data_IF_661777077549
#
_entry.id   IF_661777077549
#
_cell.length_a   1.000
_cell.length_b   1.000
_cell.length_c   1.000
_cell.angle_alpha   90.00
_cell.angle_beta   90.00
_cell.angle_gamma   90.00
#
_symmetry.space_group_name_H-M   'P 1'
#
loop_
_entity.id
_entity.type
_entity.pdbx_description
1 polymer ?
#
# COMPACT_ATOMS: atom_id res chain seq x y z
N UNK A 1 -5.67 -29.14 13.71
CA UNK A 1 -4.10 -29.13 14.19
C UNK A 1 -4.09 -27.47 13.32
N UNK A 2 -4.31 -25.97 13.83
CA UNK A 2 -4.11 -25.04 13.21
C UNK A 2 -2.89 -24.69 13.43
N UNK A 3 -2.13 -24.55 12.22
CA UNK A 3 -0.47 -24.08 12.31
C UNK A 3 -0.45 -22.31 12.57
N UNK A 4 -0.38 -21.62 13.73
CA UNK A 4 0.61 -20.34 14.04
C UNK A 4 1.60 -20.18 13.38
N UNK A 5 2.06 -19.71 12.75
CA UNK A 5 3.42 -19.15 11.97
C UNK A 5 3.12 -17.59 11.92
N UNK A 6 3.52 -17.32 12.93
CA UNK A 6 3.55 -15.49 13.07
C UNK A 6 4.45 -15.28 14.62
N UNK A 7 5.73 -15.58 13.90
CA UNK A 7 6.84 -15.46 15.33
C UNK A 7 7.83 -15.11 14.59
N UNK A 8 8.51 -14.22 13.98
CA UNK A 8 9.31 -13.19 13.28
C UNK A 8 8.81 -12.17 13.76
N UNK A 9 9.56 -11.30 14.85
CA UNK A 9 8.85 -9.89 15.15
C UNK A 9 10.58 -9.57 14.90
N UNK A 10 10.90 -8.97 13.95
CA UNK A 10 11.68 -7.61 13.54
C UNK A 10 12.30 -7.04 14.56
N UNK A 11 13.63 -7.34 14.24
CA UNK A 11 14.49 -6.18 15.36
C UNK A 11 15.41 -5.21 14.09
N UNK A 12 14.98 -4.36 13.76
CA UNK A 12 15.54 -3.47 13.27
C UNK A 12 14.54 -2.34 12.35
N UNK A 13 14.37 -1.14 13.45
CA UNK A 13 13.48 -0.34 12.97
C UNK A 13 14.50 1.33 13.33
N UNK A 14 15.55 0.93 13.46
CA UNK A 14 16.24 2.34 13.56
C UNK A 14 17.03 2.44 12.07
N UNK A 15 16.47 2.76 11.03
CA UNK A 15 16.79 2.81 10.16
C UNK A 15 16.12 2.75 8.70
N UNK A 16 14.80 3.43 8.46
CA UNK A 16 14.04 3.79 7.22
C UNK A 16 14.17 4.97 6.37
N UNK A 17 15.12 6.01 7.13
CA UNK A 17 15.26 6.79 6.09
C UNK A 17 16.09 7.11 4.92
N UNK A 18 16.26 5.99 4.36
CA UNK A 18 17.50 5.59 3.14
C UNK A 18 17.14 4.63 1.98
N UNK A 19 15.60 4.23 2.10
CA UNK A 19 15.68 3.34 0.93
C UNK A 19 15.19 3.78 -0.46
N UNK A 20 15.75 4.91 -0.90
CA UNK A 20 16.19 4.85 -2.13
C UNK A 20 18.16 4.57 -2.14
N UNK A 21 17.95 3.31 -1.48
CA UNK A 21 19.33 1.95 -2.11
C UNK A 21 19.78 1.90 -3.50
N UNK A 22 20.67 1.84 -4.03
CA UNK A 22 20.87 1.12 -5.28
C UNK A 22 19.91 -0.56 -5.44
N UNK A 23 20.29 -0.94 -4.49
CA UNK A 23 18.99 -2.28 -4.63
C UNK A 23 18.04 -2.15 -4.84
N UNK A 24 16.80 -1.46 -4.41
CA UNK A 24 15.68 -1.47 -4.67
C UNK A 24 15.62 -0.35 -5.84
N UNK A 25 16.10 0.17 -6.34
CA UNK A 25 15.87 1.41 -7.60
C UNK A 25 16.53 0.30 -8.67
N UNK A 26 17.24 -0.75 -8.30
CA UNK A 26 17.31 -2.21 -9.55
C UNK A 26 15.62 -2.93 -9.83
N UNK A 27 15.04 -2.85 -9.49
CA UNK A 27 13.67 -3.28 -10.02
C UNK A 27 13.26 -2.72 -11.09
N UNK A 28 13.15 -1.31 -10.95
CA UNK A 28 12.75 -0.54 -11.97
C UNK A 28 12.31 0.93 -11.58
N UNK A 29 11.78 1.78 -12.92
CA UNK A 29 11.33 3.14 -13.02
C UNK A 29 10.23 3.35 -11.69
N UNK A 30 9.43 2.38 -11.89
CA UNK A 30 8.18 2.61 -10.90
C UNK A 30 8.51 2.64 -9.60
N UNK A 31 8.97 1.45 -9.16
CA UNK A 31 9.94 1.63 -7.42
C UNK A 31 11.04 2.38 -6.89
N UNK A 32 11.80 2.84 -8.14
CA UNK A 32 12.47 4.22 -7.70
C UNK A 32 11.56 5.57 -7.38
N UNK A 33 10.52 5.65 -8.16
CA UNK A 33 9.69 6.09 -8.07
C UNK A 33 9.03 6.45 -6.75
N UNK A 34 8.60 5.37 -6.59
CA UNK A 34 7.56 5.09 -5.12
C UNK A 34 8.74 5.58 -4.15
N UNK A 35 9.65 4.72 -4.30
CA UNK A 35 10.82 5.27 -2.83
C UNK A 35 11.88 6.51 -2.58
N UNK A 36 11.30 7.50 -3.92
CA UNK A 36 11.24 8.87 -3.92
C UNK A 36 10.28 9.60 -3.33
N UNK A 37 8.77 9.41 -3.78
CA UNK A 37 7.73 10.44 -3.39
C UNK A 37 6.87 9.67 -2.77
N UNK A 38 6.57 8.45 -2.10
CA UNK A 38 5.55 8.26 -1.66
C UNK A 38 6.02 7.57 0.02
N UNK A 39 7.62 6.36 0.04
CA UNK A 39 7.69 6.15 1.12
C UNK A 39 8.26 6.94 2.17
N UNK A 40 8.54 8.47 2.14
CA UNK A 40 9.09 9.55 2.62
C UNK A 40 7.54 9.97 3.44
N UNK A 41 6.38 9.84 2.82
CA UNK A 41 5.11 10.20 3.31
C UNK A 41 4.77 8.99 4.00
N UNK A 42 4.99 7.76 3.91
CA UNK A 42 4.69 6.72 4.93
C UNK A 42 5.65 6.37 6.24
N UNK A 43 6.31 6.57 5.91
CA UNK A 43 7.58 6.02 7.10
C UNK A 43 7.42 6.70 8.53
N UNK A 44 7.24 8.41 8.33
CA UNK A 44 7.59 8.87 9.46
C UNK A 44 6.17 8.58 10.27
N UNK A 45 5.01 8.25 9.82
CA UNK A 45 3.77 7.96 10.31
C UNK A 45 4.01 6.62 11.02
N UNK A 46 4.59 5.90 10.89
CA UNK A 46 5.24 4.32 11.33
C UNK A 46 6.04 4.52 12.62
N UNK A 47 7.38 5.86 12.31
CA UNK A 47 8.02 5.63 13.59
C UNK A 47 7.90 5.29 14.54
N UNK A 48 8.40 4.32 15.64
CA UNK A 48 8.21 4.61 17.08
C UNK A 48 7.29 3.79 17.74
N UNK A 49 6.20 3.25 16.75
CA UNK A 49 5.59 2.07 16.97
C UNK A 49 5.30 1.08 16.49
N UNK A 50 5.86 -0.43 16.65
CA UNK A 50 5.74 -1.91 16.12
C UNK A 50 4.24 -2.08 15.76
N UNK A 51 3.14 -1.35 17.04
CA UNK A 51 1.67 -1.95 16.35
C UNK A 51 1.62 -1.18 15.15
N UNK A 52 1.72 0.13 15.47
CA UNK A 52 1.37 0.70 13.63
C UNK A 52 1.87 0.38 12.83
N UNK A 53 3.17 -0.01 12.55
CA UNK A 53 3.67 -0.52 11.81
C UNK A 53 3.04 -1.92 11.19
N UNK A 54 2.89 -3.09 12.31
CA UNK A 54 2.04 -4.30 11.96
C UNK A 54 0.09 -4.20 11.29
N UNK A 55 -0.12 -3.42 12.02
CA UNK A 55 -1.31 -3.08 11.50
C UNK A 55 -1.37 -2.03 10.33
N UNK A 56 -0.50 -1.80 9.51
CA UNK A 56 -0.30 -0.64 8.09
C UNK A 56 0.11 -2.09 7.36
N UNK A 57 1.10 -2.95 7.52
CA UNK A 57 1.70 -3.97 6.66
C UNK A 57 0.48 -5.76 6.59
N UNK A 58 -0.47 -5.47 7.70
CA UNK A 58 -1.34 -5.88 7.88
C UNK A 58 -2.83 -5.68 7.14
N UNK A 59 -3.22 -4.42 7.05
CA UNK A 59 -4.25 -3.70 6.04
C UNK A 59 -3.76 -3.86 4.75
N UNK A 60 -2.57 -3.43 4.33
CA UNK A 60 -1.66 -3.48 3.03
C UNK A 60 -1.77 -4.29 2.56
N UNK A 61 -1.71 -5.56 2.92
CA UNK A 61 -1.69 -7.08 2.37
C UNK A 61 -2.79 -7.64 2.40
N UNK A 62 -3.64 -6.91 3.31
CA UNK A 62 -5.21 -7.79 2.88
C UNK A 62 -5.63 -7.13 2.13
N UNK A 63 -5.62 -5.82 1.60
CA UNK A 63 -6.40 -4.92 0.64
C UNK A 63 -5.43 -5.57 -0.88
N UNK A 64 -4.18 -5.71 -0.74
CA UNK A 64 -3.42 -6.57 -1.92
C UNK A 64 -3.93 -7.61 -2.28
N UNK A 65 -4.68 -8.28 -1.50
CA UNK A 65 -5.17 -10.43 -1.33
C UNK A 65 -6.89 -9.88 -1.67
N UNK A 66 -7.31 -8.73 -1.35
CA UNK A 66 -8.57 -8.94 -1.49
C UNK A 66 -9.35 -8.31 -2.60
N UNK A 67 -7.98 -7.47 -3.52
CA UNK A 67 -8.26 -7.27 -4.66
C UNK A 67 -7.62 -8.02 -5.45
N UNK A 68 -6.95 -9.47 -5.22
CA UNK A 68 -6.14 -10.59 -5.84
C UNK A 68 -4.71 -9.86 -7.34
N UNK A 69 -4.63 -8.43 -6.26
CA UNK A 69 -2.65 -8.20 -6.87
C UNK A 69 -1.73 -10.13 -6.64
N UNK A 70 -2.19 -9.70 -4.55
CA UNK A 70 -1.09 -11.33 -4.14
C UNK A 70 -2.24 -12.40 -3.96
N UNK A 71 -1.67 -13.55 -4.33
CA UNK A 71 -2.22 -14.40 -4.05
C UNK A 71 -2.24 -14.93 -2.28
N UNK A 72 -3.40 -15.39 -2.04
CA UNK A 72 -3.38 -16.03 -0.52
C UNK A 72 -2.34 -16.39 -0.31
N UNK A 73 -1.44 -16.41 0.57
CA UNK A 73 0.11 -16.74 1.53
C UNK A 73 1.02 -15.85 0.76
N UNK A 74 0.61 -15.02 -0.63
CA UNK A 74 1.95 -14.20 -0.34
C UNK A 74 2.04 -13.14 0.37
N UNK A 75 3.22 -12.92 0.77
CA UNK A 75 3.77 -12.03 2.23
C UNK A 75 4.65 -10.95 1.34
N UNK A 76 4.42 -9.54 1.49
CA UNK A 76 4.60 -8.54 1.19
C UNK A 76 6.25 -8.13 1.18
N UNK A 77 6.95 -8.77 2.41
CA UNK A 77 7.91 -8.85 2.31
C UNK A 77 8.63 -9.69 1.46
N UNK A 78 8.19 -11.16 1.49
CA UNK A 78 8.56 -12.22 0.49
C UNK A 78 8.58 -11.39 -1.17
N UNK A 79 7.79 -11.33 -0.91
CA UNK A 79 7.26 -10.18 -2.41
C UNK A 79 8.64 -9.56 -2.86
N UNK A 80 8.84 -8.52 -1.96
CA UNK A 80 9.90 -7.40 -2.10
C UNK A 80 10.98 -8.41 -2.31
N UNK A 81 11.45 -9.70 -1.25
CA UNK A 81 13.17 -10.02 -1.13
C UNK A 81 13.26 -10.30 -2.98
N UNK A 82 12.03 -11.20 -3.38
CA UNK A 82 11.88 -11.96 -4.48
C UNK A 82 12.26 -10.64 -5.46
N UNK A 83 11.58 -10.05 -5.53
CA UNK A 83 12.10 -9.05 -6.71
C UNK A 83 12.96 -8.07 -6.85
N UNK A 84 13.93 -7.88 -5.57
CA UNK A 84 14.83 -7.07 -5.34
C UNK A 84 15.68 -8.32 -6.14
N UNK A 85 15.93 -9.48 -5.85
CA UNK A 85 17.08 -10.69 -6.19
C UNK A 85 16.77 -10.73 -7.29
N UNK A 86 15.38 -10.66 -8.16
CA UNK A 86 15.01 -10.97 -9.58
C UNK A 86 15.72 -10.19 -10.81
N UNK A 87 15.24 -8.85 -10.07
CA UNK A 87 16.16 -7.58 -10.60
C UNK A 87 17.47 -7.91 -11.06
N UNK A 88 18.55 -8.48 -10.04
CA UNK A 88 19.59 -8.91 -10.54
C UNK A 88 19.87 -9.73 -11.68
N UNK A 89 19.21 -10.41 -11.87
CA UNK A 89 19.05 -11.40 -13.26
C UNK A 89 18.29 -11.13 -14.31
N UNK A 90 17.87 -9.46 -14.22
CA UNK A 90 16.85 -8.78 -15.34
C UNK A 90 15.73 -9.47 -15.52
N UNK A 91 14.97 -9.97 -13.91
CA UNK A 91 13.77 -10.04 -13.98
C UNK A 91 12.81 -8.76 -13.42
N UNK A 92 12.33 -7.87 -14.42
CA UNK A 92 11.88 -7.04 -14.17
C UNK A 92 10.66 -6.98 -14.82
N UNK A 93 9.68 -5.79 -13.81
CA UNK A 93 8.56 -5.84 -14.38
C UNK A 93 8.01 -4.77 -15.78
N UNK A 94 9.45 -4.27 -15.93
CA UNK A 94 9.65 -3.64 -17.82
C UNK A 94 9.76 -4.40 -18.85
N UNK A 95 10.01 -5.98 -18.04
CA UNK A 95 10.39 -6.44 -18.98
C UNK A 95 9.01 -7.84 -19.74
N UNK A 96 8.11 -7.63 -19.35
CA UNK A 96 6.71 -8.37 -19.08
C UNK A 96 5.40 -7.57 -19.87
N UNK A 97 4.78 -8.24 -20.62
CA UNK A 97 2.95 -7.66 -21.36
C UNK A 97 2.45 -7.82 -19.95
N UNK A 98 2.57 -8.03 -19.06
CA UNK A 98 1.62 -7.79 -18.25
C UNK A 98 2.07 -8.19 -16.68
N UNK A 99 1.43 -6.95 -15.68
CA UNK A 99 2.07 -7.39 -14.48
C UNK A 99 1.78 -8.67 -13.86
N UNK A 100 0.36 -9.14 -13.96
CA UNK A 100 0.44 -10.94 -13.85
C UNK A 100 1.67 -12.05 -14.01
N UNK A 101 1.96 -11.54 -15.32
CA UNK A 101 3.22 -12.68 -16.05
C UNK A 101 4.34 -12.14 -15.18
N UNK A 102 4.73 -11.33 -14.99
CA UNK A 102 6.08 -10.79 -13.72
C UNK A 102 5.67 -11.06 -12.65
N UNK A 103 4.43 -11.36 -12.20
CA UNK A 103 4.22 -11.53 -10.40
C UNK A 103 4.57 -13.37 -10.99
N UNK A 104 4.01 -13.66 -12.38
CA UNK A 104 4.25 -15.39 -12.11
C UNK A 104 5.42 -15.61 -11.79
N UNK A 105 6.88 -15.20 -12.33
CA UNK A 105 7.86 -15.25 -12.08
C UNK A 105 8.34 -15.17 -10.94
N UNK A 106 8.24 -13.91 -10.03
CA UNK A 106 8.36 -13.57 -8.47
C UNK A 106 8.28 -14.66 -8.11
N UNK A 107 6.96 -14.95 -7.88
CA UNK A 107 6.65 -16.12 -7.63
C UNK A 107 7.49 -17.36 -7.59
N UNK A 108 7.61 -17.57 -8.82
CA UNK A 108 8.76 -19.00 -9.29
C UNK A 108 10.01 -19.14 -8.59
N UNK A 109 10.43 -17.02 -8.66
CA UNK A 109 11.65 -17.28 -8.49
C UNK A 109 12.71 -18.19 -7.10
N UNK A 110 13.16 -18.77 -6.91
CA UNK A 110 14.27 -19.12 -5.76
C UNK A 110 14.82 -17.88 -4.76
N UNK A 111 14.21 -17.95 -3.96
CA UNK A 111 15.54 -16.69 -2.74
C UNK A 111 16.91 -17.52 -2.49
N UNK A 112 17.83 -16.95 -2.51
CA UNK A 112 19.39 -16.95 -2.20
C UNK A 112 19.24 -16.37 -0.44
N UNK A 113 19.57 -17.74 0.49
CA UNK A 113 19.20 -17.03 1.60
C UNK A 113 20.51 -15.93 1.89
N UNK A 114 21.69 -16.53 1.11
CA UNK A 114 22.52 -15.92 1.85
C UNK A 114 22.74 -13.90 1.14
N UNK A 115 21.70 -13.72 0.32
CA UNK A 115 21.40 -12.52 -0.35
C UNK A 115 20.33 -11.54 -0.23
N UNK A 116 19.16 -12.66 0.58
CA UNK A 116 17.90 -12.25 1.37
C UNK A 116 18.43 -12.00 2.84
N UNK A 117 19.74 -12.38 3.55
CA UNK A 117 20.65 -11.62 5.08
C UNK A 117 21.54 -10.71 4.89
N UNK A 118 21.52 -10.21 3.26
CA UNK A 118 22.19 -8.67 3.26
C UNK A 118 21.27 -7.95 2.75
N UNK A 119 20.27 -8.39 2.06
CA UNK A 119 18.68 -7.35 2.04
C UNK A 119 17.94 -6.78 3.55
N UNK A 120 17.70 -5.87 3.53
CA UNK A 120 17.48 -5.19 5.02
C UNK A 120 15.71 -5.25 4.94
N UNK A 121 15.17 -5.41 5.99
CA UNK A 121 13.41 -5.58 5.95
C UNK A 121 12.97 -4.27 5.53
N UNK A 122 13.62 -3.02 5.48
CA UNK A 122 12.83 -2.33 5.42
C UNK A 122 12.59 -1.89 3.47
N UNK A 123 13.93 -2.92 3.22
CA UNK A 123 13.99 -2.57 2.02
C UNK A 123 13.03 -3.78 1.23
N UNK A 124 12.67 -4.74 2.15
CA UNK A 124 12.13 -5.39 0.77
C UNK A 124 10.38 -5.34 1.28
N UNK A 125 10.02 -4.49 2.29
CA UNK A 125 8.57 -3.83 2.88
C UNK A 125 8.43 -3.11 1.44
N UNK A 126 9.59 -1.84 1.65
CA UNK A 126 9.19 -1.17 0.56
C UNK A 126 8.94 -1.47 -0.85
N UNK A 127 9.82 -2.44 -1.42
CA UNK A 127 9.81 -3.05 -2.57
C UNK A 127 8.35 -3.70 -2.65
N UNK A 128 7.98 -4.62 -2.05
CA UNK A 128 6.96 -5.05 -1.82
C UNK A 128 5.69 -4.39 -2.12
N UNK A 129 5.55 -3.10 -1.31
CA UNK A 129 4.65 -1.76 -1.30
C UNK A 129 4.69 -1.42 -2.59
N UNK A 130 5.67 -0.87 -2.85
CA UNK A 130 5.69 -0.89 -3.82
C UNK A 130 4.96 -1.34 -5.84
N UNK A 131 5.80 -3.05 -5.27
CA UNK A 131 4.89 -3.91 -6.48
C UNK A 131 3.66 -3.50 -6.30
N UNK A 132 3.00 -3.94 -5.15
CA UNK A 132 1.43 -4.08 -4.52
C UNK A 132 1.25 -2.41 -5.37
N UNK A 133 1.53 -1.48 -5.06
CA UNK A 133 0.51 -0.11 -5.41
C UNK A 133 0.69 -0.46 -7.45
N UNK A 134 2.10 -0.93 -8.04
CA UNK A 134 1.99 -1.34 -9.59
C UNK A 134 0.82 -1.81 -9.91
N UNK A 135 0.70 -3.23 -9.26
CA UNK A 135 -0.45 -4.29 -9.56
C UNK A 135 -2.03 -3.54 -9.11
N UNK A 136 -1.54 -2.13 -8.34
CA UNK A 136 -3.09 -1.67 -8.77
C UNK A 136 -3.29 -0.93 -9.56
N UNK A 137 -2.14 -0.12 -10.28
CA UNK A 137 -2.46 0.86 -11.13
C UNK A 137 -3.00 0.18 -12.15
N UNK A 138 -2.61 -1.38 -12.48
CA UNK A 138 -3.01 -2.31 -13.66
C UNK A 138 -4.41 -2.19 -13.05
N UNK A 139 -4.36 -3.37 -12.12
CA UNK A 139 -5.94 -3.23 -11.96
C UNK A 139 -7.10 -2.12 -12.55
N UNK A 140 -6.67 -1.20 -11.79
CA UNK A 140 -8.13 -0.14 -11.82
C UNK A 140 -7.40 0.80 -13.26
N UNK A 141 -6.46 0.19 -14.18
CA UNK A 141 -6.29 0.92 -15.17
C UNK A 141 -6.48 2.56 -15.39
N UNK A 142 -5.11 2.83 -14.13
CA UNK A 142 -4.83 4.13 -13.68
C UNK A 142 -3.15 4.44 -13.71
N UNK A 143 -2.42 5.68 -14.14
CA UNK A 143 -1.46 5.78 -14.27
C UNK A 143 -0.28 5.55 -13.25
N UNK A 144 0.71 4.96 -13.68
CA UNK A 144 1.98 4.20 -13.27
C UNK A 144 2.12 5.30 -11.71
N UNK A 145 2.42 4.68 -10.51
CA UNK A 145 2.36 5.36 -9.17
C UNK A 145 1.20 6.23 -8.92
N UNK A 146 -0.02 6.24 -9.24
CA UNK A 146 -1.58 6.23 -8.78
C UNK A 146 -1.75 5.77 -7.40
N UNK A 147 -1.71 4.82 -7.62
CA UNK A 147 -2.63 3.64 -6.30
C UNK A 147 -1.61 3.40 -5.24
N UNK A 148 -0.31 3.64 -5.79
CA UNK A 148 0.96 4.07 -4.36
C UNK A 148 0.23 5.35 -2.93
N UNK A 149 -0.61 6.12 -3.32
CA UNK A 149 -0.96 6.93 -3.09
C UNK A 149 -1.88 6.58 -1.73
N UNK A 150 -2.15 5.78 -0.99
CA UNK A 150 -3.27 5.12 -1.04
C UNK A 150 -2.66 4.21 0.45
N UNK A 151 -1.11 3.94 0.40
CA UNK A 151 0.13 3.68 1.48
C UNK A 151 -0.13 4.93 2.72
N UNK A 152 0.30 6.49 2.32
CA UNK A 152 0.12 7.14 3.40
C UNK A 152 -1.42 7.24 3.63
N UNK A 153 -2.49 7.25 2.94
CA UNK A 153 -3.50 7.34 3.59
C UNK A 153 -3.66 6.06 5.07
N UNK A 154 -3.52 4.90 4.36
CA UNK A 154 -3.60 3.73 5.84
C UNK A 154 -2.04 3.94 6.66
N UNK A 155 -1.09 4.69 6.20
CA UNK A 155 -0.28 5.08 7.35
C UNK A 155 -0.48 5.77 8.08
N UNK A 156 -1.34 7.20 8.13
CA UNK A 156 -1.49 7.94 8.84
C UNK A 156 -2.89 7.85 9.29
N UNK A 157 -4.19 6.83 9.24
CA UNK A 157 -4.82 6.65 10.07
C UNK A 157 -5.66 4.96 9.47
N UNK A 158 -4.77 3.72 10.05
CA UNK A 158 -5.00 2.77 9.68
C UNK A 158 -6.31 2.05 9.93
N UNK A 159 -6.87 2.87 11.30
CA UNK A 159 -8.63 2.52 12.12
C UNK A 159 -9.31 2.99 10.65
N UNK A 160 -9.34 4.17 10.25
CA UNK A 160 -10.19 4.58 9.22
C UNK A 160 -9.74 3.82 7.96
N UNK A 161 -8.40 3.95 7.61
CA UNK A 161 -8.61 3.04 6.07
C UNK A 161 -8.23 1.78 6.31
N UNK A 162 -9.13 0.89 7.23
CA UNK A 162 -8.43 -0.74 7.32
C UNK A 162 -9.46 -0.98 6.19
N UNK A 163 -8.83 -2.57 6.37
CA UNK A 163 -9.11 -3.25 5.01
C UNK A 163 -10.63 -3.57 4.46
N UNK A 164 -11.23 -3.69 4.98
CA UNK A 164 -12.46 -3.84 4.99
C UNK A 164 -13.11 -2.70 4.65
N UNK A 165 -13.31 -1.41 5.38
CA UNK A 165 -13.61 -0.05 4.86
C UNK A 165 -12.37 0.76 3.01
N UNK A 166 -11.20 -0.30 3.32
CA UNK A 166 -10.72 0.34 1.92
C UNK A 166 -11.30 -0.34 0.48
N UNK A 167 -11.09 -1.61 0.75
CA UNK A 167 -11.86 -2.41 -0.42
C UNK A 167 -13.17 -2.05 -0.79
N UNK A 168 -14.17 -1.76 -0.14
CA UNK A 168 -15.83 -1.43 -0.09
C UNK A 168 -15.38 0.16 -0.79
N UNK A 169 -14.71 0.35 -0.61
CA UNK A 169 -14.56 2.11 -1.22
C UNK A 169 -14.03 2.15 -2.58
N UNK A 170 -13.03 0.94 -2.78
CA UNK A 170 -12.55 0.48 -4.09
C UNK A 170 -13.17 -0.32 -5.09
N UNK A 171 -14.09 -0.72 -4.65
CA UNK A 171 -14.75 -1.41 -5.11
C UNK A 171 -16.15 -0.98 -5.60
N UNK A 172 -16.27 0.36 -4.96
CA UNK A 172 -17.80 0.79 -5.22
C UNK A 172 -17.98 2.06 -6.29
N UNK A 173 -16.56 2.72 -6.49
CA UNK A 173 -15.81 3.25 -6.94
C UNK A 173 -15.26 3.12 -8.67
N UNK A 174 -15.42 3.84 -9.73
CA UNK A 174 -14.96 3.98 -10.83
C UNK A 174 -14.07 5.13 -11.09
N UNK A 175 -13.98 6.11 -9.95
CA UNK A 175 -12.97 6.47 -10.25
C UNK A 175 -12.18 7.19 -8.70
N UNK A 176 -11.15 6.69 -9.32
CA UNK A 176 -10.21 6.20 -7.77
C UNK A 176 -9.91 7.13 -7.43
N UNK A 177 -9.11 7.84 -8.16
CA UNK A 177 -8.44 9.43 -8.75
C UNK A 177 -8.84 10.50 -8.04
N UNK A 178 -10.33 10.56 -7.82
CA UNK A 178 -11.40 11.61 -7.30
C UNK A 178 -11.18 11.04 -6.13
N UNK A 179 -11.11 9.74 -5.81
CA UNK A 179 -10.97 9.66 -3.97
C UNK A 179 -10.42 10.15 -3.31
N UNK A 180 -9.15 9.39 -4.29
CA UNK A 180 -7.47 9.64 -3.87
C UNK A 180 -7.60 11.48 -3.72
N UNK A 181 -7.99 12.19 -4.50
CA UNK A 181 -7.37 13.83 -4.39
C UNK A 181 -8.54 14.13 -3.42
N UNK A 182 -9.52 13.28 -2.84
CA UNK A 182 -10.75 14.21 -1.99
C UNK A 182 -9.81 13.91 -0.63
N UNK A 183 -9.12 12.91 -0.26
CA UNK A 183 -8.44 13.02 1.09
C UNK A 183 -7.27 13.68 1.34
N UNK A 184 -6.73 14.11 0.07
CA UNK A 184 -5.50 14.72 -0.16
C UNK A 184 -6.16 16.30 -0.34
N UNK A 185 -7.39 16.10 -0.26
CA UNK A 185 -8.11 17.67 -0.22
C UNK A 185 -7.52 19.07 -1.41
N UNK A 186 -7.29 17.84 -3.06
CA UNK A 186 -7.32 18.82 -3.51
C UNK A 186 -8.56 18.59 -4.80
N UNK A 187 -9.47 18.48 -4.41
CA UNK A 187 -11.25 18.74 -5.49
C UNK A 187 -11.19 19.85 -5.22
N UNK A 188 -11.72 20.72 -6.41
CA UNK A 188 -12.47 21.35 -5.64
C UNK A 188 -13.68 21.44 -5.11
N UNK A 189 -14.64 22.41 -4.90
CA UNK A 189 -15.33 22.28 -4.32
C UNK A 189 -16.50 21.56 -4.59
N UNK A 190 -17.16 21.37 -6.00
CA UNK A 190 -18.19 20.83 -6.54
C UNK A 190 -17.93 19.18 -6.97
N UNK A 191 -16.61 19.34 -7.17
CA UNK A 191 -15.97 17.81 -7.17
C UNK A 191 -15.78 16.85 -6.08
N UNK A 192 -15.50 17.89 -4.69
CA UNK A 192 -15.55 17.32 -3.70
C UNK A 192 -16.74 16.73 -2.98
N UNK A 193 -17.90 17.61 -3.44
CA UNK A 193 -19.07 17.48 -2.98
C UNK A 193 -19.47 15.76 -3.63
N UNK A 194 -19.26 15.75 -4.65
CA UNK A 194 -19.95 14.72 -5.44
C UNK A 194 -19.35 13.56 -4.89
N UNK A 195 -17.67 13.57 -4.56
CA UNK A 195 -16.69 12.42 -4.36
C UNK A 195 -17.43 12.08 -2.80
N UNK A 196 -17.30 12.93 -2.03
CA UNK A 196 -18.05 12.47 -0.64
C UNK A 196 -19.10 12.09 -0.80
N UNK A 197 -20.07 12.75 -1.42
CA UNK A 197 -21.67 11.82 -1.76
C UNK A 197 -21.17 10.47 -2.23
N UNK A 198 -20.16 9.90 -2.98
CA UNK A 198 -19.54 8.41 -3.09
C UNK A 198 -19.02 7.67 -2.18
N UNK A 199 -18.18 8.37 -1.24
CA UNK A 199 -17.47 7.74 -0.07
C UNK A 199 -18.74 7.41 0.57
N UNK A 200 -20.07 8.29 0.92
CA UNK A 200 -20.98 8.39 2.16
C UNK A 200 -21.87 6.71 1.84
N UNK A 201 -22.01 7.21 -0.15
CA UNK A 201 -22.91 5.54 -0.23
C UNK A 201 -22.27 4.41 0.09
N UNK A 202 -20.49 4.22 -0.01
CA UNK A 202 -20.38 3.75 -0.13
C UNK A 202 -19.99 2.78 1.84
N UNK A 203 -20.32 3.63 2.43
CA UNK A 203 -19.86 3.72 4.11
C UNK A 203 -21.33 3.31 4.60
N UNK A 204 -21.89 3.72 3.29
CA UNK A 204 -23.63 3.43 4.51
C UNK A 204 -24.15 2.36 4.01
N UNK A 205 -23.99 1.16 2.51
CA UNK A 205 -23.75 0.19 2.02
C UNK A 205 -23.02 -1.08 2.80
N UNK A 206 -21.90 -0.27 3.40
CA UNK A 206 -21.15 -1.34 4.16
C UNK A 206 -21.52 -1.23 5.82
N UNK A 207 -22.40 -0.06 6.42
CA UNK A 207 -22.92 -0.18 7.85
C UNK A 207 -24.05 0.43 7.66
N UNK A 208 -25.48 0.00 7.40
CA UNK A 208 -26.62 0.31 7.02
C UNK A 208 -27.29 1.11 8.03
N UNK A 209 -26.54 0.80 9.54
CA UNK A 209 -27.39 0.98 10.50
C UNK A 209 -26.54 2.26 11.00
N UNK A 210 -25.49 3.05 10.44
CA UNK A 210 -24.88 4.16 10.37
C UNK A 210 -25.50 5.16 10.22
N UNK A 211 -25.94 6.24 10.91
CA UNK A 211 -26.85 7.49 10.79
C UNK A 211 -25.69 8.56 10.03
N UNK A 212 -26.59 8.80 8.48
CA UNK A 212 -25.00 9.70 7.77
C UNK A 212 -24.49 10.69 8.42
N UNK A 213 -24.94 11.40 9.48
CA UNK A 213 -24.40 12.41 10.17
C UNK A 213 -23.02 11.56 10.77
N UNK A 214 -23.17 10.24 11.28
CA UNK A 214 -21.96 10.24 11.62
C UNK A 214 -20.64 9.55 10.66
N UNK A 215 -21.01 9.10 10.03
CA UNK A 215 -20.55 8.84 8.36
C UNK A 215 -19.81 10.22 7.76
N UNK A 216 -20.54 11.24 7.69
CA UNK A 216 -20.04 12.37 7.71
C UNK A 216 -18.45 12.91 8.32
N UNK A 217 -19.27 12.56 10.06
CA UNK A 217 -18.24 13.02 11.10
C UNK A 217 -16.85 12.14 11.12
N UNK A 218 -17.47 11.08 10.94
CA UNK A 218 -15.92 10.11 10.33
C UNK A 218 -15.05 10.33 9.21
N UNK A 219 -15.80 10.45 8.55
CA UNK A 219 -15.21 11.40 6.61
C UNK A 219 -14.36 12.38 6.97
N UNK A 220 -14.59 13.16 7.85
CA UNK A 220 -14.55 14.76 7.88
C UNK A 220 -12.85 14.98 9.14
N UNK A 221 -13.23 14.02 10.12
CA UNK A 221 -11.64 13.41 10.76
C UNK A 221 -10.66 13.13 9.98
N UNK A 222 -11.01 11.88 9.43
CA UNK A 222 -10.47 11.23 8.43
C UNK A 222 -9.02 12.07 7.90
N UNK A 223 -10.23 12.98 7.08
CA UNK A 223 -9.80 13.92 6.12
C UNK A 223 -8.54 15.18 6.57
N UNK A 224 -8.80 15.81 7.81
CA UNK A 224 -8.06 16.64 8.32
C UNK A 224 -7.14 15.83 9.13
N UNK A 225 -7.24 14.59 9.91
CA UNK A 225 -5.78 13.79 10.13
C UNK A 225 -5.04 13.56 8.74
N UNK A 226 -5.39 13.38 7.73
CA UNK A 226 -4.43 13.47 6.75
C UNK A 226 -3.59 14.72 6.34
N UNK A 227 -4.60 15.66 6.54
CA UNK A 227 -4.13 17.36 6.12
C UNK A 227 -2.90 17.69 7.44
N UNK A 228 -3.52 17.33 8.70
CA UNK A 228 -2.81 17.53 10.13
C UNK A 228 -1.51 16.29 9.63
N UNK A 229 -0.48 15.76 9.16
CA UNK A 229 -0.09 14.65 9.77
C UNK A 229 0.67 14.80 11.00
N UNK A 230 0.66 14.31 12.51
CA UNK A 230 0.41 15.13 13.39
C UNK A 230 2.15 15.72 13.58
N UNK A 231 2.83 16.55 13.86
CA UNK A 231 3.91 17.37 13.94
C UNK A 231 4.65 16.31 14.96
N UNK A 232 5.22 15.75 14.49
CA UNK A 232 6.46 14.99 15.45
C UNK A 232 7.52 15.73 15.48
#
# INVERSE_FOLDING_TARGET
MVFPIFAAAISAITSVVSAITPVIASIGPAVASFCTTVLPKVVPALIGSLEKLNTFVGVVQSVLQIMQIFRPGDQLKDIGDRSIQAARQDIKPENFDSFDAYMEEIRAFKLDPAESGQITDAEKYAAGLAIGAQGMDEKFNVREGTMANLWPLVANNPEYFNSTRLTSLLNSTTDVISVLKYFEGKLGPAASAETEGKIVAAEKALAPEKTEAAIFAQLDAAVEQFKKPESV
#
